data_IF_414473127219
#
_entry.id   IF_414473127219
#
_cell.length_a   1.000
_cell.length_b   1.000
_cell.length_c   1.000
_cell.angle_alpha   90.00
_cell.angle_beta   90.00
_cell.angle_gamma   90.00
#
_symmetry.space_group_name_H-M   'P 1'
#
loop_
_entity.id
_entity.type
_entity.pdbx_description
1 polymer ?
#
# COMPACT_ATOMS: atom_id res chain seq x y z
N UNK A 1 -10.94 1.08 48.39
CA UNK A 1 -12.40 1.66 47.48
C UNK A 1 -12.50 0.79 46.34
N UNK A 2 -12.82 -0.53 46.51
CA UNK A 2 -13.21 -1.02 45.38
C UNK A 2 -14.62 -0.31 44.43
N UNK A 3 -14.14 -0.28 43.27
CA UNK A 3 -14.91 0.54 42.12
C UNK A 3 -15.89 -0.78 41.77
N UNK A 4 -17.20 -0.22 41.87
CA UNK A 4 -18.03 -0.91 41.29
C UNK A 4 -18.16 -1.61 39.58
N UNK A 5 -18.15 -3.12 39.78
CA UNK A 5 -18.06 -3.19 37.70
C UNK A 5 -18.50 -2.44 37.57
N UNK A 6 -19.74 -2.24 37.22
CA UNK A 6 -21.20 -0.94 36.79
C UNK A 6 -20.25 1.00 36.77
N UNK A 7 -19.86 1.05 37.90
CA UNK A 7 -19.11 2.64 37.60
C UNK A 7 -17.67 2.37 37.54
N UNK A 8 -17.19 0.64 36.73
CA UNK A 8 -15.82 0.75 36.15
C UNK A 8 -15.89 0.22 34.50
N UNK A 9 -17.25 0.02 34.27
CA UNK A 9 -17.80 -0.09 33.07
C UNK A 9 -18.26 1.19 32.25
N UNK A 10 -19.06 1.97 32.97
CA UNK A 10 -19.58 3.33 33.09
C UNK A 10 -18.18 4.20 32.25
N UNK A 11 -16.99 4.19 32.90
CA UNK A 11 -16.06 5.48 33.07
C UNK A 11 -15.45 4.57 31.89
N UNK A 12 -15.71 3.29 31.21
CA UNK A 12 -14.80 2.99 29.94
C UNK A 12 -15.56 3.34 28.94
N UNK A 13 -17.38 3.14 29.07
CA UNK A 13 -18.08 3.90 27.92
C UNK A 13 -17.80 5.39 27.77
N UNK A 14 -17.29 5.67 29.00
CA UNK A 14 -17.89 7.43 28.96
C UNK A 14 -15.71 7.80 28.42
N UNK A 15 -15.00 7.16 28.21
CA UNK A 15 -14.05 7.12 27.80
C UNK A 15 -13.86 6.98 26.27
N UNK A 16 -14.10 6.12 26.35
CA UNK A 16 -14.75 5.59 24.60
C UNK A 16 -15.30 6.58 23.93
N UNK A 17 -16.78 6.75 24.80
CA UNK A 17 -16.92 7.65 24.00
C UNK A 17 -16.38 9.47 23.46
N UNK A 18 -15.56 9.84 24.36
CA UNK A 18 -14.85 11.14 24.40
C UNK A 18 -14.14 11.02 23.61
N UNK A 19 -12.86 9.90 23.65
CA UNK A 19 -12.13 10.05 22.73
C UNK A 19 -12.61 9.22 20.97
N UNK A 20 -13.29 8.47 21.18
CA UNK A 20 -13.57 7.87 19.65
C UNK A 20 -14.80 9.05 19.08
N UNK A 21 -15.16 10.31 19.83
CA UNK A 21 -15.91 11.23 19.28
C UNK A 21 -15.62 11.75 17.68
N UNK A 22 -16.34 11.73 16.95
CA UNK A 22 -16.08 12.18 15.60
C UNK A 22 -16.56 13.56 15.04
N UNK A 23 -17.43 13.88 16.24
CA UNK A 23 -17.89 15.47 16.23
C UNK A 23 -16.82 16.59 16.92
N UNK A 24 -16.06 16.13 17.57
CA UNK A 24 -14.86 16.97 18.18
C UNK A 24 -14.11 17.94 17.23
N UNK A 25 -13.33 17.12 16.45
CA UNK A 25 -12.65 17.87 15.54
C UNK A 25 -13.34 18.08 14.04
N UNK A 26 -14.44 18.04 14.19
CA UNK A 26 -15.40 17.71 12.58
C UNK A 26 -15.74 19.18 11.78
N UNK A 27 -15.01 19.16 10.81
CA UNK A 27 -15.16 20.48 9.51
C UNK A 27 -16.39 21.01 9.94
N UNK A 28 -17.01 22.32 9.15
CA UNK A 28 -18.25 22.69 8.73
C UNK A 28 -18.89 21.90 7.97
N UNK A 29 -20.28 21.51 7.79
CA UNK A 29 -20.84 20.50 6.21
C UNK A 29 -20.29 21.60 4.92
N UNK A 30 -20.37 23.17 5.26
CA UNK A 30 -20.17 24.03 3.96
C UNK A 30 -18.39 23.32 3.06
N UNK A 31 -18.22 23.24 4.31
CA UNK A 31 -16.59 22.91 4.14
C UNK A 31 -15.97 22.13 3.70
N UNK A 32 -16.49 21.13 3.98
CA UNK A 32 -16.66 19.30 4.00
C UNK A 32 -17.20 19.46 2.26
N UNK A 33 -18.65 19.85 2.17
CA UNK A 33 -18.94 19.85 0.79
C UNK A 33 -17.91 20.74 -0.39
N UNK A 34 -17.18 21.37 0.18
CA UNK A 34 -16.82 22.14 -0.81
C UNK A 34 -15.28 21.12 -0.94
N UNK A 35 -14.99 20.73 -0.13
CA UNK A 35 -13.18 20.37 -0.28
C UNK A 35 -13.71 18.70 -0.91
N UNK A 36 -15.01 18.28 -0.74
CA UNK A 36 -15.48 16.92 -2.03
C UNK A 36 -15.63 17.92 -3.39
N UNK A 37 -16.29 18.87 -3.73
CA UNK A 37 -16.54 19.20 -4.88
C UNK A 37 -14.96 19.44 -5.76
N UNK A 38 -14.17 20.05 -5.06
CA UNK A 38 -12.64 20.44 -5.41
C UNK A 38 -11.88 18.86 -5.86
N UNK A 39 -12.51 18.39 -4.95
CA UNK A 39 -11.92 17.06 -5.25
C UNK A 39 -12.21 15.54 -6.24
N UNK A 40 -13.23 16.59 -6.84
CA UNK A 40 -13.82 15.92 -8.32
C UNK A 40 -12.98 16.19 -9.43
N UNK A 41 -12.26 17.41 -9.30
CA UNK A 41 -12.01 18.23 -10.69
C UNK A 41 -10.91 17.87 -11.00
N UNK A 42 -11.17 16.91 -12.28
CA UNK A 42 -9.85 16.24 -12.68
C UNK A 42 -9.70 17.33 -13.94
N UNK A 43 -8.77 18.32 -14.08
CA UNK A 43 -8.82 19.68 -15.14
C UNK A 43 -7.33 19.76 -14.91
N UNK A 44 -6.06 20.44 -16.09
CA UNK A 44 -5.22 20.75 -15.98
C UNK A 44 -4.09 19.73 -15.36
N UNK A 45 -3.69 20.19 -14.40
CA UNK A 45 -2.77 19.85 -13.65
C UNK A 45 -2.83 18.52 -13.21
N UNK A 46 -4.45 18.33 -12.75
CA UNK A 46 -4.47 17.04 -11.94
C UNK A 46 -4.90 15.79 -13.15
N UNK A 47 -4.76 16.16 -14.20
CA UNK A 47 -4.97 15.37 -15.99
C UNK A 47 -3.33 14.53 -16.14
N UNK A 48 -2.31 15.77 -15.78
CA UNK A 48 -0.95 14.96 -15.99
C UNK A 48 -0.32 14.63 -15.11
N UNK A 49 -0.78 15.20 -13.80
CA UNK A 49 -0.40 13.78 -12.48
C UNK A 49 -0.78 12.53 -12.79
N UNK A 50 -2.00 12.55 -13.28
CA UNK A 50 -2.84 11.36 -12.99
C UNK A 50 -1.95 10.68 -14.24
N UNK A 51 -1.32 10.76 -15.26
CA UNK A 51 -0.99 10.00 -16.24
C UNK A 51 0.41 9.72 -15.69
N UNK A 52 1.17 11.00 -15.11
CA UNK A 52 2.45 10.54 -14.52
C UNK A 52 2.29 9.20 -13.73
N UNK A 53 1.66 9.52 -13.21
CA UNK A 53 1.12 8.76 -11.83
C UNK A 53 1.15 7.35 -12.19
N UNK A 54 0.31 6.95 -13.39
CA UNK A 54 -0.21 5.72 -14.28
C UNK A 54 1.03 5.13 -14.81
N UNK A 55 1.81 6.19 -15.35
CA UNK A 55 3.65 5.88 -16.15
C UNK A 55 4.19 5.27 -14.84
N UNK A 56 4.54 5.65 -13.65
CA UNK A 56 5.03 5.66 -12.59
C UNK A 56 4.84 3.96 -12.43
N UNK A 57 3.81 3.43 -11.73
CA UNK A 57 2.47 2.62 -11.31
C UNK A 57 3.09 1.49 -12.25
N UNK A 58 2.96 2.03 -13.73
CA UNK A 58 3.17 1.04 -14.71
C UNK A 58 4.79 0.45 -14.89
N UNK A 59 5.77 1.16 -14.67
CA UNK A 59 7.15 1.11 -14.59
C UNK A 59 7.13 0.19 -13.45
N UNK A 60 6.56 0.45 -12.15
CA UNK A 60 6.53 -0.56 -10.67
C UNK A 60 6.28 -1.31 -11.10
N UNK A 61 4.89 -1.57 -11.90
CA UNK A 61 4.70 -3.07 -12.47
C UNK A 61 5.33 -4.47 -12.67
N UNK A 62 5.62 -3.64 -13.83
CA UNK A 62 6.71 -4.04 -14.90
C UNK A 62 8.18 -4.91 -14.74
N UNK A 63 8.90 -3.51 -13.90
CA UNK A 63 9.76 -3.69 -12.63
C UNK A 63 9.71 -4.49 -11.60
N UNK A 64 8.26 -5.29 -11.38
CA UNK A 64 8.09 -5.55 -9.73
C UNK A 64 8.57 -5.12 -8.45
N UNK A 65 8.17 -3.41 -8.73
CA UNK A 65 8.83 -2.91 -7.73
C UNK A 65 7.48 -2.21 -6.60
N UNK A 66 7.07 -3.23 -5.81
CA UNK A 66 6.18 -2.36 -4.87
C UNK A 66 6.29 -1.13 -4.39
N UNK A 67 7.60 -0.76 -4.18
CA UNK A 67 7.91 1.02 -3.56
C UNK A 67 7.52 1.76 -3.98
N UNK A 68 7.78 1.41 -5.62
CA UNK A 68 7.50 2.45 -6.97
C UNK A 68 6.08 2.49 -7.23
N UNK A 69 5.20 1.60 -7.15
CA UNK A 69 4.00 1.64 -7.19
C UNK A 69 2.98 1.79 -6.36
N UNK A 70 3.66 2.19 -4.97
CA UNK A 70 3.22 2.56 -3.63
C UNK A 70 3.30 4.02 -3.90
N UNK A 71 4.51 4.60 -4.58
CA UNK A 71 4.92 5.98 -4.66
C UNK A 71 3.74 6.42 -5.42
N UNK A 72 3.46 5.73 -6.51
CA UNK A 72 2.63 5.99 -7.65
C UNK A 72 1.14 6.38 -7.35
N UNK A 73 0.95 5.52 -6.44
CA UNK A 73 -0.22 5.71 -5.39
C UNK A 73 -1.18 7.02 -5.03
N UNK A 74 0.27 7.18 -4.51
CA UNK A 74 -0.08 8.50 -3.33
C UNK A 74 -0.18 10.09 -4.21
N UNK A 75 0.30 9.95 -5.70
CA UNK A 75 0.26 11.21 -5.71
C UNK A 75 -1.48 11.06 -6.83
N UNK A 76 -1.95 10.07 -7.22
CA UNK A 76 -2.95 9.70 -8.16
C UNK A 76 -4.30 10.38 -7.38
N UNK A 77 -4.95 11.08 -8.46
CA UNK A 77 -6.38 12.34 -7.90
C UNK A 77 -7.63 10.70 -8.35
N UNK A 78 -7.33 9.75 -8.16
CA UNK A 78 -8.41 8.53 -8.42
C UNK A 78 -9.58 8.89 -7.46
N UNK A 79 -8.94 8.62 -6.24
CA UNK A 79 -10.27 8.69 -4.70
C UNK A 79 -10.99 9.66 -4.75
N UNK A 80 -10.69 10.89 -5.21
CA UNK A 80 -11.65 12.26 -5.12
C UNK A 80 -12.83 12.05 -6.00
N UNK A 81 -13.25 11.52 -7.10
CA UNK A 81 -14.36 11.22 -7.60
C UNK A 81 -15.31 9.99 -7.25
N UNK A 82 -14.44 9.10 -7.00
CA UNK A 82 -15.52 7.69 -5.95
C UNK A 82 -15.84 8.07 -4.93
N UNK A 83 -15.24 9.02 -3.97
CA UNK A 83 -15.66 9.09 -2.94
C UNK A 83 -17.01 10.32 -3.09
N UNK A 84 -16.84 10.91 -3.95
CA UNK A 84 -17.69 12.25 -4.22
C UNK A 84 -19.50 11.42 -4.66
N UNK A 85 -19.04 9.61 -5.24
CA UNK A 85 -20.20 9.57 -5.43
C UNK A 85 -21.09 8.83 -4.36
N UNK A 86 -20.30 8.58 -3.15
CA UNK A 86 -21.16 7.91 -2.54
C UNK A 86 -21.58 9.25 -1.16
N UNK A 87 -20.81 10.28 -0.87
CA UNK A 87 -20.88 11.48 -0.97
C UNK A 87 -22.17 11.99 -0.90
N UNK A 88 -22.21 12.37 -2.37
CA UNK A 88 -23.37 12.11 -3.21
C UNK A 88 -24.52 11.83 -2.96
N UNK A 89 -24.76 10.61 -2.92
CA UNK A 89 -25.40 9.29 -2.53
C UNK A 89 -26.59 9.76 -1.08
N UNK A 90 -25.11 9.83 0.05
CA UNK A 90 -25.74 10.50 1.14
C UNK A 90 -26.25 11.63 1.49
N UNK A 91 -26.18 12.66 0.30
CA UNK A 91 -26.59 14.14 0.51
C UNK A 91 -27.92 14.26 -0.22
N UNK A 92 -28.25 13.14 -1.02
CA UNK A 92 -29.51 12.97 -2.40
C UNK A 92 -29.10 14.05 -2.90
N UNK A 93 -27.76 14.48 -3.66
CA UNK A 93 -27.21 15.38 -4.73
C UNK A 93 -26.50 14.57 -5.94
N UNK A 94 -27.85 14.19 -6.87
CA UNK A 94 -27.49 13.54 -8.01
C UNK A 94 -26.83 14.71 -8.88
N UNK A 95 -26.62 15.37 -9.16
CA UNK A 95 -26.15 16.14 -9.82
C UNK A 95 -24.59 16.00 -9.75
N UNK A 96 -24.31 16.24 -8.55
CA UNK A 96 -22.36 15.76 -7.32
C UNK A 96 -22.46 13.89 -7.99
N UNK A 97 -23.38 13.54 -8.30
CA UNK A 97 -22.98 12.18 -9.01
C UNK A 97 -22.69 11.69 -10.09
N UNK A 98 -23.30 12.45 -10.77
CA UNK A 98 -23.37 12.62 -12.06
C UNK A 98 -22.09 13.11 -12.55
N UNK A 99 -21.61 14.10 -12.02
CA UNK A 99 -20.17 14.95 -12.43
C UNK A 99 -19.32 13.87 -11.99
N UNK A 100 -19.19 13.35 -10.72
CA UNK A 100 -18.47 12.39 -10.10
C UNK A 100 -18.05 11.33 -11.22
N UNK A 101 -19.32 10.87 -10.94
CA UNK A 101 -19.12 9.34 -12.40
C UNK A 101 -18.30 9.57 -13.65
N UNK A 102 -18.76 11.10 -14.50
CA UNK A 102 -18.16 11.24 -15.54
C UNK A 102 -16.92 11.30 -15.35
N UNK A 103 -16.17 12.71 -14.74
CA UNK A 103 -14.55 12.29 -14.49
C UNK A 103 -14.24 11.48 -13.57
N UNK A 104 -14.42 9.95 -13.18
CA UNK A 104 -13.91 8.98 -12.99
C UNK A 104 -14.12 8.48 -14.30
N UNK A 105 -15.19 8.00 -15.34
CA UNK A 105 -14.71 7.43 -16.52
C UNK A 105 -13.90 8.12 -17.51
N UNK A 106 -13.81 9.58 -17.24
CA UNK A 106 -12.43 9.97 -17.69
C UNK A 106 -11.03 9.27 -17.30
N UNK A 107 -10.89 9.28 -15.90
CA UNK A 107 -10.04 9.05 -15.70
C UNK A 107 -9.44 7.64 -15.72
N UNK A 108 -10.32 6.68 -15.83
CA UNK A 108 -10.44 5.11 -16.12
C UNK A 108 -10.01 5.26 -17.71
N UNK A 109 -10.38 6.13 -18.58
CA UNK A 109 -10.37 6.14 -20.02
C UNK A 109 -8.67 6.68 -19.97
N UNK A 110 -8.13 7.69 -19.75
CA UNK A 110 -7.18 8.07 -19.61
C UNK A 110 -5.78 6.99 -18.67
N UNK A 111 -6.51 6.49 -17.80
CA UNK A 111 -5.31 5.25 -17.31
C UNK A 111 -5.47 3.94 -17.95
N UNK A 112 -6.24 3.57 -18.60
CA UNK A 112 -6.53 2.38 -19.57
C UNK A 112 -5.15 3.17 -20.72
N UNK A 113 -5.64 3.97 -21.65
CA UNK A 113 -4.97 5.06 -22.35
C UNK A 113 -3.66 4.52 -22.09
N UNK A 114 -3.21 5.45 -20.82
CA UNK A 114 -1.74 5.73 -20.99
C UNK A 114 -1.23 4.35 -20.30
N UNK A 115 -1.71 3.44 -19.41
CA UNK A 115 -1.06 1.93 -18.94
C UNK A 115 -0.72 1.25 -20.37
N UNK A 116 -2.06 1.43 -21.07
CA UNK A 116 -1.65 0.08 -22.83
C UNK A 116 -0.33 0.72 -23.33
N UNK A 117 -0.68 2.16 -23.63
CA UNK A 117 0.36 2.90 -24.16
C UNK A 117 2.07 2.35 -23.95
N UNK A 118 2.33 2.57 -22.31
CA UNK A 118 3.32 2.53 -21.77
C UNK A 118 3.76 0.76 -21.83
N UNK A 119 2.81 -0.29 -21.84
CA UNK A 119 2.67 -1.59 -22.08
C UNK A 119 3.46 -2.28 -23.47
N UNK A 120 2.77 -1.22 -24.78
CA UNK A 120 2.77 -1.93 -25.86
C UNK A 120 4.10 -0.99 -26.29
N UNK A 121 4.96 -0.33 -25.42
CA UNK A 121 6.51 0.13 -25.67
C UNK A 121 7.53 -0.55 -25.23
N UNK A 122 6.99 -0.91 -23.42
CA UNK A 122 7.87 -2.04 -23.04
C UNK A 122 8.77 -2.95 -23.45
N UNK A 123 9.87 -3.48 -23.68
CA UNK A 123 10.23 -4.48 -23.76
C UNK A 123 10.20 -5.49 -23.08
N UNK A 124 9.95 -5.53 -21.58
CA UNK A 124 9.47 -6.67 -20.90
C UNK A 124 7.96 -7.40 -21.26
N UNK A 125 8.26 -8.55 -21.76
CA UNK A 125 7.00 -9.60 -22.03
C UNK A 125 6.30 -10.48 -20.70
N UNK A 126 6.99 -10.53 -20.39
CA UNK A 126 6.51 -11.34 -18.60
C UNK A 126 5.89 -10.44 -18.03
N UNK A 127 4.48 -11.27 -17.73
CA UNK A 127 3.92 -10.80 -16.43
C UNK A 127 4.38 -10.91 -15.01
N UNK A 128 4.83 -9.96 -13.95
CA UNK A 128 5.43 -10.03 -12.96
C UNK A 128 4.57 -10.40 -12.23
N UNK A 129 4.84 -10.90 -10.65
CA UNK A 129 4.18 -11.02 -9.59
C UNK A 129 3.16 -10.09 -8.96
N UNK A 130 3.81 -8.99 -9.03
CA UNK A 130 3.14 -7.73 -8.76
C UNK A 130 1.64 -7.56 -9.56
N UNK A 131 1.83 -7.65 -11.22
CA UNK A 131 0.93 -7.33 -12.12
C UNK A 131 -0.28 -8.73 -11.72
N UNK A 132 0.37 -9.70 -11.65
CA UNK A 132 -0.07 -11.35 -11.87
C UNK A 132 -1.44 -10.83 -10.33
N UNK A 133 -1.05 -10.52 -9.32
CA UNK A 133 -1.68 -10.54 -8.12
C UNK A 133 -2.78 -9.43 -8.32
N UNK A 134 -3.15 -8.83 -8.98
CA UNK A 134 -3.93 -7.64 -9.06
C UNK A 134 -5.12 -8.93 -10.49
N UNK A 135 -5.04 -9.66 -11.03
CA UNK A 135 -5.86 -10.32 -11.48
C UNK A 135 -6.78 -11.05 -11.31
N UNK A 136 -7.00 -11.56 -9.53
CA UNK A 136 -8.27 -12.14 -8.73
C UNK A 136 -7.95 -11.43 -7.68
N UNK A 137 -9.12 -10.84 -7.71
CA UNK A 137 -10.22 -10.44 -6.19
C UNK A 137 -9.78 -11.10 -5.41
N UNK A 138 -10.03 -10.95 -4.36
CA UNK A 138 -9.73 -11.85 -3.06
C UNK A 138 -11.06 -10.79 -1.93
N UNK A 139 -11.37 -11.34 -0.75
CA UNK A 139 -12.29 -10.85 -0.06
C UNK A 139 -11.57 -9.98 0.36
N UNK A 140 -10.30 -10.00 0.88
CA UNK A 140 -8.89 -9.17 1.49
C UNK A 140 -9.56 -7.51 0.91
N UNK A 141 -9.35 -7.68 -0.54
CA UNK A 141 -9.46 -6.43 -1.21
C UNK A 141 -10.50 -5.51 -1.38
N UNK A 142 -12.23 -6.44 -0.56
CA UNK A 142 -13.21 -5.83 -0.37
C UNK A 142 -13.00 -5.20 0.83
N UNK A 143 -12.30 -6.08 1.82
CA UNK A 143 -12.39 -5.27 3.14
C UNK A 143 -11.55 -4.50 3.19
N UNK A 144 -10.36 -4.45 2.69
CA UNK A 144 -9.48 -3.21 2.43
C UNK A 144 -10.05 -1.85 1.51
N UNK A 145 -10.62 -2.13 0.83
CA UNK A 145 -11.81 -1.16 -0.15
C UNK A 145 -12.16 -0.21 0.95
N UNK A 146 -13.20 -1.20 1.37
CA UNK A 146 -14.43 -0.78 2.40
C UNK A 146 -13.76 -0.33 4.27
N UNK A 147 -12.42 -0.39 4.81
CA UNK A 147 -11.93 -0.14 5.99
C UNK A 147 -11.17 1.46 5.35
N UNK A 148 -10.31 1.19 4.21
CA UNK A 148 -9.91 2.40 3.42
C UNK A 148 -11.09 3.17 3.35
N UNK A 149 -12.14 3.49 2.67
CA UNK A 149 -12.98 4.08 2.31
C UNK A 149 -13.39 5.13 3.62
N UNK A 150 -14.22 4.07 4.37
CA UNK A 150 -14.09 4.74 6.25
C UNK A 150 -12.77 5.87 6.65
N UNK A 151 -11.98 4.82 6.42
CA UNK A 151 -11.01 5.97 7.01
C UNK A 151 -10.34 7.09 6.14
N UNK A 152 -11.04 6.95 4.87
CA UNK A 152 -10.50 8.09 3.93
C UNK A 152 -11.76 9.62 4.09
N UNK A 153 -13.10 8.94 3.85
CA UNK A 153 -14.49 9.73 4.68
C UNK A 153 -14.14 10.11 5.87
N UNK A 154 -13.21 9.43 6.78
CA UNK A 154 -12.72 10.58 8.11
C UNK A 154 -11.68 11.36 8.10
N UNK A 155 -11.03 10.88 7.46
CA UNK A 155 -9.91 12.38 7.11
C UNK A 155 -10.32 13.50 5.99
N UNK A 156 -11.48 13.17 5.42
CA UNK A 156 -11.76 14.40 4.08
C UNK A 156 -12.86 15.53 5.34
N UNK A 157 -13.07 14.33 6.38
CA UNK A 157 -14.36 15.40 7.01
C UNK A 157 -13.65 16.37 8.62
N UNK A 158 -12.24 15.88 8.43
CA UNK A 158 -11.04 16.69 9.76
C UNK A 158 -10.79 18.05 9.27
N UNK A 159 -10.64 19.49 10.30
CA UNK A 159 -9.86 20.02 10.35
C UNK A 159 -8.41 20.15 9.84
N UNK A 160 -7.76 19.31 10.23
CA UNK A 160 -6.38 18.74 9.93
C UNK A 160 -6.39 18.19 8.72
N UNK A 161 -6.40 18.28 7.68
CA UNK A 161 -5.96 16.80 6.74
C UNK A 161 -4.44 16.76 6.71
N UNK A 162 -4.71 15.58 7.80
CA UNK A 162 -3.43 14.91 8.09
C UNK A 162 -2.80 14.11 6.68
N UNK A 163 -1.59 13.07 6.92
CA UNK A 163 -1.08 12.16 6.10
C UNK A 163 -2.25 10.85 5.98
N UNK A 164 -3.31 10.86 6.69
CA UNK A 164 -4.15 9.93 6.29
C UNK A 164 -4.99 10.00 4.87
N UNK A 165 -5.05 10.77 4.27
CA UNK A 165 -5.84 10.84 3.09
C UNK A 165 -4.22 9.72 2.22
N UNK A 166 -3.54 10.33 2.14
CA UNK A 166 -2.49 9.35 1.43
C UNK A 166 -2.33 8.06 1.74
N UNK A 167 -2.21 8.35 2.91
CA UNK A 167 -2.13 6.51 3.55
C UNK A 167 -3.89 5.68 3.42
N UNK A 168 -4.62 6.27 2.93
CA UNK A 168 -5.68 5.35 2.59
C UNK A 168 -5.59 5.60 0.61
N UNK A 169 -4.97 6.39 0.24
CA UNK A 169 -4.81 6.00 -1.24
C UNK A 169 -3.71 4.56 -1.72
N UNK A 170 -2.96 4.84 -1.13
CA UNK A 170 -2.54 3.55 -0.75
C UNK A 170 -3.15 1.81 -0.45
N UNK A 171 -3.85 2.01 0.64
CA UNK A 171 -4.22 1.09 1.38
C UNK A 171 -5.14 0.82 -0.09
N UNK A 172 -6.44 1.74 -0.34
CA UNK A 172 -7.36 0.89 -1.51
C UNK A 172 -6.80 0.91 -2.88
N UNK A 173 -5.57 0.39 -3.33
CA UNK A 173 -5.31 0.04 -4.69
C UNK A 173 -5.58 -0.03 -5.34
N UNK A 174 -6.39 1.42 -6.28
CA UNK A 174 -7.01 1.49 -7.40
C UNK A 174 -5.96 1.63 -8.57
N UNK A 175 -5.11 2.02 -8.46
CA UNK A 175 -4.32 2.43 -9.60
C UNK A 175 -3.61 1.34 -10.43
N UNK A 176 -3.04 0.27 -9.16
CA UNK A 176 -2.77 -0.67 -9.63
C UNK A 176 -3.64 -1.44 -10.82
N UNK A 177 -4.57 -2.12 -10.54
CA UNK A 177 -5.46 -2.69 -11.10
C UNK A 177 -5.84 -2.17 -12.64
N UNK A 178 -6.49 -0.73 -12.32
CA UNK A 178 -6.25 0.02 -13.83
C UNK A 178 -5.34 -0.67 -14.44
N UNK A 179 -3.94 -0.21 -13.63
CA UNK A 179 -3.11 -0.86 -14.92
C UNK A 179 -2.05 -1.97 -15.52
N UNK A 180 -2.72 -2.73 -14.37
CA UNK A 180 -3.30 -4.31 -14.89
C UNK A 180 -3.95 -4.69 -15.80
N UNK A 181 -5.11 -4.47 -16.11
CA UNK A 181 -6.06 -3.90 -17.38
C UNK A 181 -5.43 -3.45 -17.96
N UNK A 182 -4.60 -2.36 -18.36
CA UNK A 182 -4.23 -1.57 -19.11
C UNK A 182 -3.13 -2.75 -20.07
N UNK A 183 -2.44 -3.14 -19.27
CA UNK A 183 -1.49 -4.50 -19.71
C UNK A 183 -2.01 -5.50 -20.29
N UNK A 184 -3.61 -6.22 -19.43
CA UNK A 184 -4.29 -7.31 -20.45
C UNK A 184 -4.78 -6.63 -21.72
N UNK A 185 -4.68 -5.31 -22.24
CA UNK A 185 -5.42 -4.95 -23.31
C UNK A 185 -4.17 -4.84 -24.41
N UNK A 186 -2.80 -4.41 -23.78
CA UNK A 186 -1.64 -4.55 -24.65
C UNK A 186 -1.27 -5.95 -25.28
N UNK A 187 -1.14 -6.53 -24.44
CA UNK A 187 -0.90 -8.40 -24.40
C UNK A 187 -1.90 -8.79 -25.30
N UNK A 188 -2.97 -8.93 -25.67
CA UNK A 188 -4.15 -9.32 -25.77
C UNK A 188 -4.63 -9.85 -24.95
N UNK A 189 -4.58 -10.16 -23.82
CA UNK A 189 -4.90 -11.16 -22.66
C UNK A 189 -6.09 -10.54 -21.80
N UNK A 190 -7.34 -11.40 -22.32
CA UNK A 190 -8.65 -10.55 -21.76
C UNK A 190 -8.67 -11.03 -20.80
N UNK A 191 -8.25 -12.07 -20.05
CA UNK A 191 -8.40 -12.81 -18.73
C UNK A 191 -7.92 -11.77 -18.11
N UNK A 192 -6.51 -11.19 -17.96
CA UNK A 192 -6.13 -10.20 -16.95
C UNK A 192 -6.78 -9.24 -17.43
N UNK A 193 -7.51 -8.66 -18.34
CA UNK A 193 -8.11 -7.40 -18.59
C UNK A 193 -9.05 -7.39 -17.82
N UNK A 194 -10.21 -7.97 -17.69
CA UNK A 194 -11.09 -8.32 -17.20
C UNK A 194 -11.02 -8.51 -15.48
N UNK A 195 -9.98 -9.69 -15.11
CA UNK A 195 -9.80 -9.87 -13.74
C UNK A 195 -9.53 -8.43 -12.93
N UNK A 196 -8.16 -7.87 -13.24
CA UNK A 196 -7.75 -6.31 -13.34
C UNK A 196 -8.94 -5.72 -13.19
N UNK A 197 -9.86 -5.04 -14.13
CA UNK A 197 -10.76 -4.32 -14.17
C UNK A 197 -12.30 -4.64 -13.03
N UNK A 198 -12.21 -5.58 -12.99
CA UNK A 198 -13.54 -5.94 -11.63
C UNK A 198 -12.94 -6.10 -10.53
N UNK A 199 -11.31 -5.87 -10.27
CA UNK A 199 -10.82 -5.78 -9.05
C UNK A 199 -11.47 -4.13 -8.87
N UNK A 200 -10.67 -3.49 -10.01
CA UNK A 200 -11.15 -2.26 -9.87
C UNK A 200 -12.03 -1.41 -9.45
N UNK A 201 -13.42 -2.42 -10.06
CA UNK A 201 -14.64 -1.77 -10.29
C UNK A 201 -14.80 -2.35 -8.60
N UNK A 202 -14.93 -3.50 -7.98
CA UNK A 202 -14.82 -3.62 -6.66
C UNK A 202 -14.78 -2.61 -5.60
N UNK A 203 -13.16 -2.58 -5.69
CA UNK A 203 -12.58 -1.60 -4.92
C UNK A 203 -13.45 0.16 -4.94
N UNK A 204 -13.67 0.65 -6.01
CA UNK A 204 -14.84 1.59 -6.23
C UNK A 204 -16.04 1.09 -5.42
N UNK A 205 -16.89 0.72 -6.00
CA UNK A 205 -18.15 0.40 -5.03
C UNK A 205 -17.98 0.37 -3.63
N UNK A 206 -17.08 -0.38 -3.11
CA UNK A 206 -16.77 -0.86 -1.43
C UNK A 206 -16.15 0.97 -1.09
N UNK A 207 -15.22 1.44 -1.87
CA UNK A 207 -15.28 2.65 -1.10
C UNK A 207 -16.06 3.96 -1.00
N UNK A 208 -17.07 4.02 -2.27
CA UNK A 208 -18.20 5.01 -2.47
C UNK A 208 -19.22 4.56 -1.84
N UNK A 209 -19.51 3.01 -0.91
CA UNK A 209 -20.48 2.79 -0.37
C UNK A 209 -19.95 3.02 1.44
N UNK A 210 -18.65 2.76 1.42
CA UNK A 210 -17.91 3.36 2.66
C UNK A 210 -18.66 4.80 3.10
N UNK A 211 -18.37 5.33 2.08
CA UNK A 211 -18.20 6.92 2.08
C UNK A 211 -19.66 7.29 2.36
N UNK A 212 -20.88 6.53 1.26
CA UNK A 212 -22.35 6.40 1.88
C UNK A 212 -22.40 6.31 3.37
N UNK A 213 -21.89 5.10 3.91
CA UNK A 213 -22.43 4.83 5.12
C UNK A 213 -21.79 5.42 6.30
N UNK A 214 -20.85 6.51 5.63
CA UNK A 214 -20.34 7.18 6.93
C UNK A 214 -21.01 8.46 6.91
N UNK A 215 -21.67 8.98 5.80
CA UNK A 215 -22.09 10.67 5.40
C UNK A 215 -24.01 10.02 6.40
N UNK A 216 -24.21 8.99 5.90
CA UNK A 216 -25.47 8.59 6.21
C UNK A 216 -25.70 8.52 8.20
N UNK A 217 -24.49 7.96 8.76
CA UNK A 217 -23.85 7.75 10.26
C UNK A 217 -23.97 9.99 10.48
N UNK A 218 -23.12 10.39 9.93
CA UNK A 218 -22.98 12.02 10.00
C UNK A 218 -24.45 12.91 10.31
N UNK A 219 -25.28 12.58 9.06
CA UNK A 219 -26.19 13.26 8.84
C UNK A 219 -26.06 14.55 8.63
N UNK A 220 -25.40 15.02 7.29
CA UNK A 220 -25.22 16.55 7.00
C UNK A 220 -26.62 17.16 6.23
N UNK A 221 -26.48 18.39 6.01
CA UNK A 221 -27.58 18.71 5.02
C UNK A 221 -27.64 18.21 3.90
N UNK A 222 -29.31 17.55 3.83
CA UNK A 222 -29.58 17.29 2.72
C UNK A 222 -29.76 18.50 1.98
N UNK A 223 -29.55 17.78 0.53
CA UNK A 223 -29.53 19.17 -0.49
C UNK A 223 -31.47 19.57 -0.72
N UNK A 224 -31.57 20.50 -0.54
CA UNK A 224 -32.74 21.20 -0.60
C UNK A 224 -33.31 21.22 -2.65
N UNK A 225 -34.58 20.60 -2.66
CA UNK A 225 -35.50 20.43 -4.01
C UNK A 225 -36.30 21.89 -3.83
N UNK A 226 -36.27 22.42 -4.88
CA UNK A 226 -37.69 23.13 -5.42
C UNK A 226 -39.24 22.78 -5.29
N UNK A 227 -39.03 21.20 -5.03
CA UNK A 227 -40.36 20.29 -5.46
C UNK A 227 -40.09 19.03 -4.30
N UNK A 228 -41.66 18.40 -3.60
CA UNK A 228 -41.14 17.34 -3.13
C UNK A 228 -41.07 16.62 -3.95
N UNK A 229 -42.09 16.16 -4.67
CA UNK A 229 -41.95 15.11 -6.04
C UNK A 229 -40.45 14.99 -6.65
N UNK A 230 -39.36 16.41 -7.24
CA UNK A 230 -38.84 16.09 -8.13
C UNK A 230 -37.31 15.34 -6.59
N UNK A 231 -37.78 15.81 -5.10
CA UNK A 231 -37.07 15.44 -4.45
C UNK A 231 -37.30 13.22 -4.45
N UNK A 232 -38.39 12.77 -4.45
CA UNK A 232 -38.71 11.44 -4.09
C UNK A 232 -38.52 11.51 -5.61
N UNK A 233 -38.35 11.55 -6.48
CA UNK A 233 -37.98 10.86 -7.56
C UNK A 233 -36.42 10.46 -7.97
N UNK A 234 -35.70 11.85 -7.06
CA UNK A 234 -34.15 11.47 -7.14
C UNK A 234 -34.14 10.71 -6.08
N UNK A 235 -34.45 10.97 -5.52
CA UNK A 235 -34.27 9.57 -3.69
C UNK A 235 -34.49 8.17 -4.52
N UNK A 236 -35.21 8.13 -5.29
CA UNK A 236 -35.46 6.93 -5.99
C UNK A 236 -34.38 6.38 -6.72
N UNK A 237 -34.31 6.78 -7.25
CA UNK A 237 -32.89 6.85 -8.48
C UNK A 237 -31.82 6.54 -8.01
N UNK A 238 -31.85 7.46 -6.47
CA UNK A 238 -30.18 7.21 -6.08
C UNK A 238 -30.27 5.68 -5.19
N UNK A 239 -31.57 5.36 -4.57
CA UNK A 239 -31.66 4.32 -4.21
C UNK A 239 -31.77 3.06 -5.19
N UNK A 240 -32.35 2.89 -6.07
CA UNK A 240 -32.05 2.07 -7.00
C UNK A 240 -30.93 1.90 -8.00
N UNK A 241 -30.22 2.88 -7.82
CA UNK A 241 -29.02 2.73 -8.56
C UNK A 241 -27.81 2.13 -7.36
N UNK A 242 -28.02 2.99 -5.93
CA UNK A 242 -26.92 2.17 -4.60
C UNK A 242 -27.55 0.51 -4.59
N UNK A 243 -28.77 -0.13 -4.72
CA UNK A 243 -29.63 -1.20 -4.38
C UNK A 243 -28.29 -2.07 -5.55
N UNK A 244 -28.56 -1.63 -6.97
CA UNK A 244 -28.73 -2.31 -8.06
C UNK A 244 -27.03 -2.39 -8.16
N UNK A 245 -26.21 -1.67 -7.59
CA UNK A 245 -24.88 -1.83 -7.59
C UNK A 245 -24.43 -2.84 -6.36
N UNK A 246 -24.68 -2.33 -5.35
CA UNK A 246 -24.07 -2.84 -3.99
C UNK A 246 -24.64 -4.42 -3.71
N UNK A 247 -25.88 -4.64 -3.95
CA UNK A 247 -26.20 -5.93 -3.90
C UNK A 247 -25.79 -6.95 -4.85
N UNK A 248 -25.43 -6.93 -6.16
CA UNK A 248 -24.61 -8.27 -6.73
C UNK A 248 -22.94 -8.15 -5.98
N UNK A 249 -22.72 -6.79 -5.71
CA UNK A 249 -20.81 -6.59 -4.99
C UNK A 249 -20.91 -6.97 -3.82
N UNK A 250 -22.58 -7.19 -3.03
CA UNK A 250 -22.32 -8.45 -2.09
C UNK A 250 -22.38 -9.93 -1.91
N UNK A 251 -23.05 -9.87 -3.26
CA UNK A 251 -23.25 -11.36 -3.70
C UNK A 251 -21.96 -11.83 -4.09
N UNK A 252 -21.39 -11.43 -5.04
CA UNK A 252 -19.78 -11.11 -5.48
C UNK A 252 -18.74 -11.69 -4.29
N UNK A 253 -18.84 -11.08 -3.53
CA UNK A 253 -17.94 -10.51 -2.24
C UNK A 253 -18.35 -12.22 -1.44
N UNK A 254 -19.60 -12.85 -1.43
CA UNK A 254 -19.89 -13.13 -0.77
C UNK A 254 -19.52 -14.85 -1.30
N UNK A 255 -19.41 -15.00 -2.39
CA UNK A 255 -18.74 -16.08 -3.19
C UNK A 255 -17.37 -16.09 -3.45
N UNK A 256 -16.38 -14.92 -3.32
CA UNK A 256 -14.96 -14.59 -2.58
C UNK A 256 -14.74 -15.46 -1.31
N UNK A 257 -15.67 -14.72 -0.64
CA UNK A 257 -15.93 -15.78 1.18
C UNK A 257 -15.90 -16.96 1.02
N UNK A 258 -16.23 -17.54 0.45
CA UNK A 258 -16.73 -19.23 0.21
C UNK A 258 -15.54 -19.86 -0.40
N UNK A 259 -15.18 -18.85 -1.68
CA UNK A 259 -14.10 -19.80 -2.29
C UNK A 259 -12.77 -19.35 -1.52
N UNK A 260 -12.50 -18.31 -0.32
CA UNK A 260 -11.51 -18.35 0.59
C UNK A 260 -11.19 -19.19 1.22
N UNK A 261 -12.55 -19.41 1.93
CA UNK A 261 -12.78 -20.49 3.20
C UNK A 261 -12.72 -22.14 2.67
N UNK A 262 -13.14 -22.38 1.09
CA UNK A 262 -12.89 -23.40 0.91
C UNK A 262 -11.46 -24.18 0.74
N UNK A 263 -10.72 -23.16 -0.26
CA UNK A 263 -9.17 -22.84 -0.39
C UNK A 263 -8.69 -23.42 1.09
N UNK A 264 -8.92 -22.42 2.03
CA UNK A 264 -8.01 -22.57 3.19
C UNK A 264 -8.23 -23.82 4.28
N UNK A 265 -9.51 -24.59 3.99
CA UNK A 265 -10.06 -25.57 4.29
C UNK A 265 -9.41 -26.58 3.81
N UNK A 266 -9.15 -26.53 2.60
CA UNK A 266 -7.88 -27.65 1.45
C UNK A 266 -6.69 -28.03 1.82
N UNK A 267 -6.22 -26.78 2.00
CA UNK A 267 -4.86 -26.83 2.16
C UNK A 267 -4.50 -26.99 3.70
N UNK A 268 -5.90 -27.05 4.84
CA UNK A 268 -5.54 -27.63 5.90
C UNK A 268 -5.84 -29.32 5.67
N UNK A 269 -6.78 -29.67 5.01
CA UNK A 269 -7.00 -31.18 4.69
C UNK A 269 -6.04 -31.81 4.62
N UNK A 270 -5.24 -31.20 3.10
CA UNK A 270 -3.90 -31.76 2.94
C UNK A 270 -3.07 -32.09 3.37
N UNK A 271 -2.33 -30.75 4.57
CA UNK A 271 -1.52 -31.21 5.69
C UNK A 271 -1.59 -31.63 6.44
N UNK A 272 -3.04 -32.10 6.85
CA UNK A 272 -3.06 -32.85 7.79
C UNK A 272 -3.56 -34.33 7.80
N UNK A 273 -4.57 -34.88 6.65
CA UNK A 273 -4.91 -35.75 6.54
C UNK A 273 -4.24 -36.68 5.25
N UNK A 274 -3.56 -35.86 4.52
CA UNK A 274 -2.88 -36.72 3.47
C UNK A 274 -0.99 -36.34 3.30
N UNK A 275 -1.25 -37.73 5.03
CA UNK A 275 0.24 -37.65 5.38
C UNK A 275 0.90 -39.49 4.82
N UNK A 276 1.19 -39.41 3.60
CA UNK A 276 1.52 -41.18 3.65
C UNK A 276 2.98 -41.35 4.40
N UNK A 277 3.24 -42.58 4.75
CA UNK A 277 4.37 -42.88 5.22
C UNK A 277 5.31 -43.41 3.77
N UNK A 278 4.65 -44.54 2.70
CA UNK A 278 5.64 -44.36 1.59
C UNK A 278 5.82 -43.90 0.60
N UNK A 279 4.98 -42.44 0.09
CA UNK A 279 4.45 -42.16 -0.93
C UNK A 279 4.55 -39.85 -0.40
N UNK A 280 4.84 -39.32 -1.59
CA UNK A 280 4.60 -37.56 -1.47
C UNK A 280 3.43 -37.33 -2.45
N UNK A 281 2.97 -36.02 -2.15
CA UNK A 281 2.46 -35.69 -3.20
C UNK A 281 3.40 -34.46 -4.45
N UNK A 282 3.41 -35.15 -5.17
CA UNK A 282 3.96 -34.68 -6.20
C UNK A 282 3.32 -33.49 -6.67
N UNK A 283 2.07 -33.25 -6.85
CA UNK A 283 0.97 -32.00 -7.62
C UNK A 283 0.16 -31.73 -6.97
N UNK A 284 -0.28 -30.52 -6.58
CA UNK A 284 -1.61 -30.65 -5.92
C UNK A 284 -2.38 -29.49 -6.65
N UNK A 285 -3.77 -29.30 -6.60
CA UNK A 285 -4.60 -28.60 -7.37
C UNK A 285 -6.11 -28.63 -6.90
N UNK A 286 -6.40 -27.30 -6.46
CA UNK A 286 -7.78 -26.78 -5.70
C UNK A 286 -8.60 -26.21 -6.68
N UNK A 287 -9.92 -26.71 -6.85
CA UNK A 287 -10.61 -25.86 -7.79
C UNK A 287 -11.33 -25.70 -6.44
N UNK A 288 -11.63 -24.46 -6.03
CA UNK A 288 -12.88 -23.88 -5.56
C UNK A 288 -14.54 -24.17 -6.03
N UNK A 289 -13.97 -23.28 -7.33
CA UNK A 289 -15.39 -23.32 -8.30
C UNK A 289 -16.13 -25.10 -8.43
N UNK A 290 -15.66 -25.44 -8.55
CA UNK A 290 -15.90 -27.23 -8.80
C UNK A 290 -15.90 -28.03 -7.66
N UNK A 291 -15.21 -27.04 -6.50
CA UNK A 291 -14.99 -28.15 -5.26
C UNK A 291 -14.13 -29.49 -5.28
N UNK A 292 -13.17 -29.17 -6.55
CA UNK A 292 -12.14 -30.63 -6.46
C UNK A 292 -10.83 -30.69 -5.68
N UNK A 293 -10.55 -31.33 -4.87
CA UNK A 293 -9.14 -31.16 -4.76
C UNK A 293 -8.72 -32.74 -5.65
N UNK A 294 -7.63 -31.85 -6.10
CA UNK A 294 -6.96 -33.15 -7.13
C UNK A 294 -5.45 -32.98 -6.62
N UNK A 295 -5.12 -34.15 -6.31
CA UNK A 295 -3.77 -34.56 -6.26
C UNK A 295 -3.13 -35.65 -6.99
N UNK A 296 -1.47 -35.79 -7.23
CA UNK A 296 -1.17 -36.45 -7.57
C UNK A 296 -0.13 -37.35 -6.87
N UNK A 297 -0.42 -38.59 -6.80
CA UNK A 297 0.24 -39.28 -5.64
C UNK A 297 1.80 -39.83 -6.13
N UNK A 298 2.95 -40.30 -5.62
CA UNK A 298 3.57 -40.86 -6.47
C UNK A 298 4.40 -41.47 -5.24
N UNK A 299 4.32 -43.05 -5.14
CA UNK A 299 5.10 -43.72 -4.40
C UNK A 299 4.28 -45.00 -4.09
N UNK A 300 3.91 -45.93 -3.04
CA UNK A 300 3.26 -46.91 -2.91
C UNK A 300 1.88 -46.73 -3.00
N UNK A 301 0.89 -47.25 -3.37
CA UNK A 301 -0.28 -47.53 -4.19
C UNK A 301 -1.36 -47.52 -2.61
N UNK A 302 -1.89 -46.22 -2.19
CA UNK A 302 -2.48 -46.22 -1.25
C UNK A 302 -4.28 -47.17 -1.70
N UNK A 303 -5.17 -47.99 -1.00
CA UNK A 303 -6.06 -48.88 -1.31
C UNK A 303 -7.00 -47.88 -1.29
N UNK A 304 -8.08 -48.37 -2.16
CA UNK A 304 -9.66 -47.84 -2.49
C UNK A 304 -10.14 -47.62 -1.08
N UNK A 305 -10.17 -48.59 -0.16
CA UNK A 305 -10.47 -48.35 1.36
C UNK A 305 -10.34 -47.24 1.49
N UNK A 306 -8.85 -46.60 1.77
CA UNK A 306 -7.95 -45.49 2.22
C UNK A 306 -8.81 -44.32 2.23
N UNK A 307 -8.90 -44.54 0.22
CA UNK A 307 -9.03 -43.00 -0.30
C UNK A 307 -10.65 -42.91 -0.04
N UNK A 308 -11.08 -43.92 0.27
CA UNK A 308 -12.73 -43.87 0.30
C UNK A 308 -12.91 -43.16 1.75
N UNK A 309 -11.94 -43.90 3.01
CA UNK A 309 -12.26 -43.11 4.41
C UNK A 309 -11.52 -41.08 4.44
N UNK A 310 -10.12 -41.32 3.57
CA UNK A 310 -9.79 -39.86 3.28
C UNK A 310 -11.11 -39.25 2.55
N UNK A 311 -11.70 -39.25 1.56
CA UNK A 311 -13.17 -38.95 1.09
C UNK A 311 -13.82 -38.24 2.11
N UNK A 312 -14.15 -38.97 3.51
CA UNK A 312 -15.01 -39.12 3.95
C UNK A 312 -14.84 -38.51 5.07
N UNK A 313 -13.34 -38.07 5.22
CA UNK A 313 -13.13 -37.01 6.24
C UNK A 313 -13.34 -35.59 5.84
N UNK A 314 -13.34 -35.55 4.46
CA UNK A 314 -14.04 -33.84 3.51
C UNK A 314 -14.66 -33.36 4.57
N UNK A 315 -15.63 -34.09 4.87
CA UNK A 315 -17.36 -33.58 5.86
C UNK A 315 -16.90 -32.80 7.30
N UNK A 316 -15.91 -33.75 8.05
CA UNK A 316 -15.19 -33.39 9.06
C UNK A 316 -14.58 -31.80 9.20
N UNK A 317 -14.14 -31.71 7.96
CA UNK A 317 -13.36 -30.25 7.42
C UNK A 317 -14.59 -29.07 7.10
N UNK A 318 -15.77 -29.39 7.22
CA UNK A 318 -16.90 -28.62 6.44
C UNK A 318 -16.95 -28.53 5.20
N UNK A 319 -16.44 -29.27 4.70
CA UNK A 319 -16.87 -28.94 2.83
C UNK A 319 -17.63 -30.13 2.43
N UNK A 320 -19.07 -29.98 2.41
CA UNK A 320 -19.84 -30.53 1.95
C UNK A 320 -19.31 -30.51 0.39
N UNK A 321 -19.87 -31.57 -0.06
CA UNK A 321 -19.52 -31.66 -1.81
C UNK A 321 -18.51 -31.67 -2.33
N UNK A 322 -17.57 -31.64 -1.11
CA UNK A 322 -15.94 -31.54 -1.80
C UNK A 322 -15.94 -33.32 -2.55
N UNK A 323 -14.95 -33.35 -3.87
CA UNK A 323 -14.53 -34.61 -4.24
C UNK A 323 -12.82 -34.80 -3.71
N UNK A 324 -12.43 -35.61 -3.54
CA UNK A 324 -10.97 -35.76 -3.52
C UNK A 324 -10.90 -36.38 -4.48
N UNK A 325 -9.77 -36.39 -5.74
CA UNK A 325 -9.59 -36.81 -7.13
C UNK A 325 -7.93 -37.27 -6.63
N UNK A 326 -7.24 -38.73 -6.74
CA UNK A 326 -6.56 -38.74 -6.67
C UNK A 326 -5.97 -39.65 -7.92
N UNK A 327 -5.25 -39.14 -8.89
CA UNK A 327 -3.61 -40.00 -9.55
C UNK A 327 -2.49 -40.20 -8.68
N UNK A 328 -2.82 -41.93 -9.09
CA UNK A 328 -1.35 -42.68 -8.71
C UNK A 328 -0.51 -42.54 -8.96
N UNK A 329 0.57 -42.67 -8.88
CA UNK A 329 1.94 -43.46 -10.09
C UNK A 329 2.17 -44.15 -9.35
N UNK A 330 2.08 -45.19 -9.53
CA UNK A 330 2.39 -46.77 -8.78
C UNK A 330 4.25 -46.70 -9.70
N UNK A 331 5.33 -46.72 -9.17
CA UNK A 331 6.67 -46.98 -9.37
C UNK A 331 6.82 -48.62 -9.43
N UNK A 332 6.46 -49.27 -10.20
CA UNK A 332 6.91 -50.76 -11.13
C UNK A 332 8.12 -50.96 -10.79
N UNK A 333 9.13 -51.38 -10.09
CA UNK A 333 10.04 -51.73 -9.87
C UNK A 333 10.82 -51.26 -11.21
N UNK A 334 11.42 -49.78 -11.48
CA UNK A 334 12.45 -49.08 -12.16
C UNK A 334 13.26 -49.26 -10.82
N UNK A 335 14.36 -49.87 -10.87
CA UNK A 335 15.66 -49.99 -10.27
C UNK A 335 15.74 -48.28 -9.38
N UNK A 336 15.56 -48.85 -8.10
CA UNK A 336 15.29 -48.02 -6.95
C UNK A 336 16.53 -46.85 -6.76
N UNK A 337 17.91 -47.55 -7.41
CA UNK A 337 18.96 -46.47 -7.49
C UNK A 337 18.82 -44.91 -8.60
N UNK A 338 18.05 -45.73 -10.13
CA UNK A 338 18.04 -44.58 -10.90
C UNK A 338 16.82 -44.02 -10.57
N UNK A 339 16.05 -44.12 -10.42
CA UNK A 339 14.75 -43.26 -9.57
C UNK A 339 15.20 -42.74 -8.72
N UNK A 340 15.62 -42.56 -7.61
CA UNK A 340 16.24 -42.24 -6.19
C UNK A 340 17.27 -41.09 -6.95
N UNK A 341 18.12 -41.62 -7.89
CA UNK A 341 19.09 -40.64 -8.31
C UNK A 341 18.87 -39.59 -8.87
N UNK A 342 17.83 -40.00 -10.06
CA UNK A 342 17.40 -38.90 -11.04
C UNK A 342 16.22 -37.81 -9.71
N UNK A 343 15.32 -37.96 -9.02
CA UNK A 343 14.67 -37.28 -7.86
C UNK A 343 15.97 -36.51 -6.79
N UNK A 344 16.60 -36.87 -6.70
CA UNK A 344 17.86 -36.86 -6.05
C UNK A 344 18.31 -35.25 -6.64
N UNK A 345 19.21 -35.59 -7.84
CA UNK A 345 19.65 -34.93 -8.68
C UNK A 345 18.32 -33.58 -9.05
N UNK A 346 16.71 -33.85 -8.95
CA UNK A 346 15.76 -32.62 -9.66
C UNK A 346 15.68 -31.89 -7.90
N UNK A 347 15.84 -32.64 -6.57
CA UNK A 347 15.59 -32.12 -5.64
C UNK A 347 16.74 -31.03 -5.38
N UNK A 348 17.99 -31.79 -5.68
CA UNK A 348 19.28 -31.10 -5.38
C UNK A 348 19.49 -29.90 -6.31
N UNK A 349 19.13 -30.01 -7.63
CA UNK A 349 19.01 -29.15 -8.44
C UNK A 349 17.92 -27.72 -8.05
N UNK A 350 16.53 -28.05 -7.87
CA UNK A 350 15.36 -26.95 -7.48
C UNK A 350 16.09 -26.20 -5.73
N UNK A 351 16.91 -27.45 -5.04
CA UNK A 351 17.26 -26.79 -3.92
C UNK A 351 18.50 -25.87 -3.73
N UNK A 352 19.37 -26.13 -4.77
CA UNK A 352 20.53 -25.61 -5.11
C UNK A 352 20.22 -24.18 -6.24
N UNK A 353 19.17 -24.26 -7.14
CA UNK A 353 18.54 -22.71 -7.24
C UNK A 353 17.83 -21.64 -6.31
N UNK A 354 17.64 -22.67 -5.24
CA UNK A 354 16.61 -22.09 -4.11
C UNK A 354 17.78 -21.04 -3.16
N UNK A 355 18.77 -21.76 -2.61
CA UNK A 355 19.65 -21.56 -1.90
C UNK A 355 20.42 -20.25 -3.32
N UNK A 356 20.95 -20.30 -4.10
CA UNK A 356 21.71 -19.62 -5.18
C UNK A 356 20.88 -18.25 -5.08
N UNK A 357 19.52 -18.55 -5.01
CA UNK A 357 18.37 -16.96 -4.90
C UNK A 357 18.35 -16.26 -3.85
N UNK A 358 18.47 -16.88 -2.75
CA UNK A 358 18.45 -17.05 -1.38
C UNK A 358 20.21 -16.17 -0.65
N UNK A 359 21.19 -16.73 -1.14
CA UNK A 359 22.40 -16.21 -1.44
C UNK A 359 22.92 -14.66 -1.86
N UNK A 360 22.51 -15.04 -3.00
CA UNK A 360 22.31 -13.35 -3.23
C UNK A 360 21.15 -12.46 -3.14
N UNK A 361 20.44 -12.92 -2.58
CA UNK A 361 19.65 -12.23 -1.61
C UNK A 361 20.25 -11.38 -0.16
N UNK A 362 21.15 -12.78 0.71
CA UNK A 362 21.82 -11.94 1.68
C UNK A 362 23.00 -11.09 1.33
N UNK A 363 23.49 -11.69 -0.09
CA UNK A 363 25.17 -11.06 -0.52
C UNK A 363 24.48 -9.11 -0.41
N UNK A 364 23.11 -9.45 -1.11
CA UNK A 364 22.83 -7.91 -1.66
C UNK A 364 22.31 -7.22 0.03
N UNK A 365 21.56 -7.71 1.00
CA UNK A 365 21.48 -7.13 2.10
C UNK A 365 22.84 -6.91 2.85
N UNK A 366 23.41 -7.54 2.80
CA UNK A 366 24.76 -7.37 3.34
C UNK A 366 25.79 -6.10 2.94
N UNK A 367 25.06 -6.15 1.41
CA UNK A 367 25.86 -4.94 1.06
C UNK A 367 25.33 -3.77 1.78
N UNK A 368 24.18 -3.55 1.35
CA UNK A 368 23.00 -2.59 1.97
C UNK A 368 23.49 -2.12 3.29
N UNK A 369 23.54 -3.11 4.53
CA UNK A 369 24.36 -2.87 5.51
C UNK A 369 25.40 -2.48 5.23
N UNK A 370 25.94 -2.80 5.06
CA UNK A 370 27.63 -2.21 5.09
C UNK A 370 27.55 -0.75 4.80
N UNK A 371 26.95 -0.26 3.33
CA UNK A 371 26.75 0.70 2.69
C UNK A 371 26.25 1.75 4.21
N UNK A 372 25.10 1.10 4.84
CA UNK A 372 24.35 2.25 5.87
C UNK A 372 25.56 2.34 7.21
N UNK A 373 25.93 1.06 7.37
CA UNK A 373 26.85 1.53 8.43
C UNK A 373 27.64 2.18 7.93
N UNK A 374 28.73 2.58 7.09
CA UNK A 374 29.89 3.11 6.70
C UNK A 374 29.07 4.79 6.51
N UNK A 375 27.71 5.15 5.87
CA UNK A 375 27.37 6.28 6.51
C UNK A 375 26.82 6.51 7.68
N UNK A 376 26.29 5.72 8.85
CA UNK A 376 26.50 6.40 9.77
C UNK A 376 27.16 6.07 10.36
N UNK A 377 28.76 6.09 10.25
CA UNK A 377 30.14 5.90 10.82
C UNK A 377 30.85 7.62 10.28
N UNK A 378 30.44 7.48 8.97
CA UNK A 378 30.92 9.18 8.47
C UNK A 378 30.04 10.15 9.40
N UNK A 379 28.71 9.85 9.76
CA UNK A 379 27.84 10.92 10.21
C UNK A 379 28.73 11.25 11.85
N UNK A 380 28.80 9.81 12.78
CA UNK A 380 29.15 9.84 13.71
C UNK A 380 30.46 10.37 14.15
N UNK A 381 31.46 10.10 12.94
CA UNK A 381 32.84 10.94 13.01
C UNK A 381 32.33 12.62 12.80
N UNK A 382 31.62 12.78 11.66
CA UNK A 382 31.54 14.42 11.92
C UNK A 382 30.59 15.19 13.27
N UNK A 383 30.24 14.26 14.10
CA UNK A 383 29.52 15.02 14.86
C UNK A 383 30.56 14.85 16.23
N UNK A 384 31.19 14.03 16.29
CA UNK A 384 32.53 14.26 16.99
C UNK A 384 33.64 15.01 16.82
N UNK A 385 33.84 15.18 15.61
CA UNK A 385 34.48 16.52 15.27
C UNK A 385 33.83 18.12 15.42
N UNK A 386 33.22 18.05 15.17
CA UNK A 386 32.10 19.42 15.48
C UNK A 386 31.93 19.18 17.07
N UNK A 387 32.24 18.34 17.92
CA UNK A 387 32.00 18.35 19.33
C UNK A 387 33.72 18.89 20.18
N UNK A 388 34.57 17.92 19.39
CA UNK A 388 36.07 19.02 19.51
C UNK A 388 36.65 20.42 19.28
N UNK A 389 35.92 20.56 18.12
CA UNK A 389 35.87 22.08 17.69
C UNK A 389 35.13 22.97 18.84
N UNK A 390 34.16 22.70 19.38
CA UNK A 390 33.59 23.21 20.55
C UNK A 390 34.31 23.47 21.41
N UNK A 391 35.04 22.12 22.29
CA UNK A 391 35.40 21.70 23.26
C UNK A 391 37.02 22.95 23.22
N UNK A 392 37.76 22.63 22.18
CA UNK A 392 38.86 23.27 21.81
C UNK A 392 38.85 25.16 21.85
N UNK A 393 37.69 25.30 21.16
CA UNK A 393 37.10 26.90 21.23
C UNK A 393 36.88 27.26 22.68
N UNK A 394 36.03 26.40 23.40
CA UNK A 394 35.41 26.49 25.13
C UNK A 394 36.87 26.84 26.07
N UNK A 395 37.76 26.05 25.68
CA UNK A 395 38.78 26.40 26.26
C UNK A 395 40.16 27.53 25.80
N UNK A 396 39.90 27.84 24.21
CA UNK A 396 40.31 29.30 24.53
C UNK A 396 39.79 30.20 25.02
N UNK A 397 38.60 30.65 24.61
CA UNK A 397 37.50 31.16 24.92
C UNK A 397 35.73 30.93 25.93
N UNK A 398 36.54 31.32 27.22
CA UNK A 398 35.27 30.76 28.10
C UNK A 398 34.19 30.83 28.09
N UNK A 399 34.19 32.10 27.21
CA UNK A 399 32.24 33.22 27.35
C UNK A 399 31.88 32.29 25.97
N UNK A 400 32.18 32.11 25.77
CA UNK A 400 31.44 30.82 24.46
C UNK A 400 30.57 29.74 25.36
N UNK A 401 29.23 29.54 24.88
CA UNK A 401 28.14 29.11 25.41
C UNK A 401 27.23 28.09 24.74
N UNK A 402 27.36 28.33 23.30
CA UNK A 402 26.74 27.58 21.89
C UNK A 402 27.46 27.82 20.64
N UNK A 403 27.65 27.01 20.09
CA UNK A 403 28.45 26.63 19.02
C UNK A 403 27.55 25.86 17.69
N UNK A 404 27.16 26.36 16.69
CA UNK A 404 26.39 25.61 15.69
C UNK A 404 27.60 25.89 14.18
N UNK A 405 28.20 24.48 14.03
CA UNK A 405 29.07 24.63 12.99
C UNK A 405 28.37 23.78 11.73
N UNK A 406 28.01 24.05 10.47
CA UNK A 406 27.99 23.43 9.32
C UNK A 406 28.91 23.65 8.40
N UNK A 407 29.34 22.91 7.65
CA UNK A 407 29.66 22.81 6.24
C UNK A 407 29.21 22.42 5.32
N UNK A 408 29.25 23.51 4.26
CA UNK A 408 27.80 23.58 2.97
C UNK A 408 28.60 24.34 1.89
N UNK A 409 27.80 24.26 0.87
CA UNK A 409 28.03 24.89 -0.43
C UNK A 409 27.81 26.08 -0.60
N UNK A 410 28.17 27.06 -0.75
CA UNK A 410 28.06 28.35 -1.13
C UNK A 410 27.85 28.42 -3.01
N UNK A 411 26.24 28.99 -3.66
CA UNK A 411 26.51 29.06 -4.86
C UNK A 411 26.22 30.60 -4.97
N UNK A 412 27.53 30.55 -6.08
CA UNK A 412 27.56 32.32 -6.46
C UNK A 412 27.07 32.71 -7.83
N UNK A 413 26.29 33.57 -8.19
CA UNK A 413 25.85 33.99 -9.54
C UNK A 413 26.95 34.37 -10.72
N UNK A 414 28.00 35.97 -9.95
CA UNK A 414 28.78 35.97 -10.92
C UNK A 414 30.05 36.10 -10.14
N UNK A 415 30.99 35.54 -10.56
CA UNK A 415 30.96 34.30 -11.26
C UNK A 415 30.39 33.34 -10.72
N UNK A 416 29.74 32.13 -11.91
CA UNK A 416 29.19 31.31 -11.44
C UNK A 416 30.46 30.46 -10.88
N UNK A 417 30.32 30.54 -9.59
CA UNK A 417 31.11 29.23 -8.81
C UNK A 417 30.34 28.83 -7.71
N UNK A 418 30.73 27.10 -7.01
CA UNK A 418 30.72 26.50 -6.05
C UNK A 418 32.11 26.32 -4.96
N UNK A 419 31.94 27.06 -3.77
CA UNK A 419 32.77 27.01 -2.94
C UNK A 419 32.20 26.31 -1.47
N UNK A 420 33.15 25.65 -1.22
CA UNK A 420 32.44 25.05 0.43
C UNK A 420 33.19 25.67 1.28
N UNK A 421 31.88 26.10 1.85
CA UNK A 421 32.55 27.35 3.14
C UNK A 421 31.86 26.31 4.49
N UNK A 422 32.73 27.09 5.61
CA UNK A 422 32.11 26.80 7.35
C UNK A 422 31.38 27.54 7.35
N UNK A 423 30.16 27.67 8.05
CA UNK A 423 29.21 28.16 8.56
C UNK A 423 29.17 27.84 10.61
N UNK A 424 29.98 28.94 10.73
CA UNK A 424 29.43 29.00 12.52
C UNK A 424 28.88 30.16 12.60
N UNK A 425 28.20 29.49 13.60
CA UNK A 425 26.90 30.52 14.41
C UNK A 425 27.72 29.96 16.09
N UNK A 426 27.95 31.50 16.67
CA UNK A 426 28.71 31.18 18.21
C UNK A 426 27.67 32.13 18.55
N UNK A 427 27.17 31.57 20.06
CA UNK A 427 26.82 32.52 21.11
C UNK A 427 27.38 32.71 22.80
N UNK A 428 27.75 34.01 23.27
CA UNK A 428 28.59 34.15 23.97
C UNK A 428 27.86 35.08 24.67
N UNK A 429 28.60 35.11 25.99
CA UNK A 429 28.24 36.22 27.42
C UNK A 429 29.21 37.19 27.25
N UNK A 430 29.73 38.04 26.73
CA UNK A 430 30.66 38.60 26.31
C UNK A 430 30.73 38.99 24.57
N UNK A 431 30.75 40.40 23.92
CA UNK A 431 31.27 40.74 22.61
C UNK A 431 32.64 40.58 22.77
N UNK A 432 32.66 39.87 21.17
CA UNK A 432 34.45 39.24 20.96
C UNK A 432 35.17 40.76 19.71
N UNK A 433 36.59 40.87 20.10
CA UNK A 433 36.59 41.84 19.89
C UNK A 433 37.25 41.92 18.44
N UNK A 434 37.58 42.44 17.16
CA UNK A 434 37.62 42.48 15.93
C UNK A 434 39.03 41.42 15.89
N UNK A 435 40.01 41.53 16.57
CA UNK A 435 41.45 40.93 16.79
C UNK A 435 41.25 39.11 17.00
N UNK A 436 40.05 38.70 17.88
CA UNK A 436 39.71 37.37 18.01
C UNK A 436 38.74 37.31 17.17
N UNK A 437 38.28 37.66 16.38
CA UNK A 437 37.33 37.30 15.54
C UNK A 437 37.71 37.06 14.42
N UNK A 438 39.24 37.19 13.93
CA UNK A 438 40.24 37.36 13.35
C UNK A 438 41.23 35.79 13.47
N UNK A 439 41.14 35.81 14.55
CA UNK A 439 42.39 34.55 15.16
C UNK A 439 41.52 33.60 15.05
N UNK A 440 39.87 33.20 15.61
CA UNK A 440 39.36 32.15 15.60
C UNK A 440 38.96 31.61 14.13
N UNK A 441 38.81 32.83 13.08
CA UNK A 441 38.16 32.24 11.89
C UNK A 441 40.15 32.13 11.18
N UNK A 442 41.19 32.37 11.28
CA UNK A 442 42.40 31.92 11.20
C UNK A 442 42.27 30.59 11.51
N UNK A 443 42.40 29.95 13.01
CA UNK A 443 42.91 28.84 13.27
C UNK A 443 41.51 27.74 12.89
N UNK A 444 40.29 28.42 13.22
CA UNK A 444 39.30 27.34 11.88
C UNK A 444 39.66 27.07 10.55
N UNK A 445 40.22 28.32 9.58
CA UNK A 445 40.64 28.02 8.74
C UNK A 445 41.57 26.29 8.57
N UNK A 446 42.52 26.52 9.37
CA UNK A 446 43.78 25.31 10.00
C UNK A 446 43.51 24.32 9.70
N UNK A 447 42.45 24.22 11.22
CA UNK A 447 41.71 23.07 12.09
C UNK A 447 41.04 22.03 11.05
N UNK A 448 40.32 22.39 10.18
CA UNK A 448 38.99 21.86 9.39
C UNK A 448 39.72 21.82 7.70
N UNK A 449 40.78 22.56 6.93
CA UNK A 449 41.41 22.83 5.98
C UNK A 449 40.47 23.23 5.13
N UNK A 450 39.24 23.94 5.61
CA UNK A 450 38.12 24.65 4.78
C UNK A 450 38.91 25.69 4.25
N UNK A 451 39.01 26.57 3.06
CA UNK A 451 39.34 28.06 3.15
C UNK A 451 38.90 29.10 3.37
N UNK A 452 37.14 28.89 2.86
CA UNK A 452 36.45 29.70 3.92
C UNK A 452 35.21 29.64 4.69
N UNK A 453 35.53 30.73 5.62
CA UNK A 453 34.97 30.70 6.77
C UNK A 453 34.32 31.78 6.92
N UNK A 454 32.67 31.81 7.65
CA UNK A 454 31.92 32.66 7.40
C UNK A 454 31.51 32.26 8.98
N UNK A 455 31.64 33.32 9.67
CA UNK A 455 31.67 33.57 11.52
C UNK A 455 30.31 34.40 11.83
N UNK A 456 29.45 34.04 12.44
CA UNK A 456 27.89 34.52 13.30
C UNK A 456 28.36 34.76 14.72
N UNK A 457 28.74 36.01 15.44
CA UNK A 457 28.34 35.63 16.05
C UNK A 457 27.40 36.37 17.21
N UNK A 458 26.82 36.02 18.30
CA UNK A 458 25.33 36.79 18.65
C UNK A 458 25.91 36.84 20.05
N UNK A 459 25.64 37.98 20.84
CA UNK A 459 25.90 38.16 22.36
C UNK A 459 24.54 38.51 22.78
N UNK A 460 24.13 37.69 23.99
CA UNK A 460 23.51 37.94 24.67
C UNK A 460 23.87 38.82 25.92
#
# INVERSE_FOLDING_TARGET
>A
MKISAQEFISRVRAXXAFRFNLNADQHGFDDIDQSIREGIEIRGTNLWVLMLAIFIASIGLDVNSTAVIIGAMLISPLMGPIMAIGYGAGINDYELIKKALGNLLVCILIGLFTSTLYFLISPLSTAQSELLARTTPTIWDVLIALFGGLAGIIASTRKEKTNIIPGVAIATALMPPLCTAGYGIANGSMDIFFGAFFLFFINCIFIAFATLLLVSYIEPPHKRFVSEAVERKVKHYIYAVVFATVLPSFYLAYGMVTREVFLSRANEYIKKELVFENGFIAKQSISADDRVIDITLVGKKVSDEQLTELSKKLEKYRMPNARLIVHQTVIKELDEATLSKALLAEVLNSTQQTFDVKNSQLADLQNELASLRAQQGKQEDYLQEQKKIFDELVAQYPQVENLAVAKTNEYQTMPAAVSTILLLNLTSKKAFSKEDRRKISAWLKVRTGVDQVKLSINTH
#
